data_IF_359290972299
#
_entry.id   IF_359290972299
#
_cell.length_a   1.000
_cell.length_b   1.000
_cell.length_c   1.000
_cell.angle_alpha   90.00
_cell.angle_beta   90.00
_cell.angle_gamma   90.00
#
_symmetry.space_group_name_H-M   'P 1'
#
loop_
_entity.id
_entity.type
_entity.pdbx_description
1 polymer ?
#
# COMPACT_ATOMS: atom_id res chain seq x y z
N UNK A 1 13.99 -7.14 3.79
CA UNK A 1 15.03 -7.42 5.05
C UNK A 1 16.25 -5.98 5.02
N UNK A 2 16.36 -5.38 5.90
CA UNK A 2 16.65 -4.11 6.01
C UNK A 2 18.06 -4.30 6.27
N UNK A 3 18.61 -5.57 6.65
CA UNK A 3 19.86 -6.49 6.76
C UNK A 3 20.60 -6.31 5.29
N UNK A 4 20.10 -7.04 4.29
CA UNK A 4 20.25 -7.11 2.92
C UNK A 4 20.54 -5.18 2.30
N UNK A 5 19.38 -4.62 2.46
CA UNK A 5 19.10 -2.87 2.12
C UNK A 5 20.09 -2.31 2.61
N UNK A 6 20.20 -2.66 3.73
CA UNK A 6 21.19 -1.12 4.63
C UNK A 6 22.31 -1.87 5.20
N UNK A 7 23.08 -3.23 4.66
CA UNK A 7 24.41 -3.57 4.84
C UNK A 7 23.81 -4.00 6.53
N UNK A 8 23.44 -3.35 7.28
CA UNK A 8 23.17 -4.14 8.56
C UNK A 8 22.53 -5.52 9.25
N UNK A 9 24.39 -6.20 9.84
CA UNK A 9 24.19 -7.25 10.57
C UNK A 9 23.30 -7.36 11.94
N UNK A 10 21.92 -7.59 11.06
CA UNK A 10 21.10 -7.98 12.32
C UNK A 10 20.86 -9.56 12.89
N UNK A 11 20.06 -10.19 13.55
CA UNK A 11 19.73 -11.44 13.54
C UNK A 11 18.74 -11.64 12.95
N UNK A 12 18.45 -12.94 12.37
CA UNK A 12 17.20 -13.36 11.42
C UNK A 12 16.37 -13.68 12.52
N UNK A 13 14.68 -13.56 12.25
CA UNK A 13 13.61 -13.59 13.39
C UNK A 13 12.90 -14.50 12.26
N UNK A 14 12.02 -14.82 12.94
CA UNK A 14 10.70 -15.91 12.09
C UNK A 14 9.60 -14.70 11.33
N UNK A 15 9.87 -13.74 12.04
CA UNK A 15 9.07 -12.72 11.69
C UNK A 15 8.83 -12.95 10.11
N UNK A 16 7.54 -12.76 9.58
CA UNK A 16 7.34 -12.86 7.93
C UNK A 16 6.19 -11.34 7.70
N UNK A 17 6.22 -10.60 7.46
CA UNK A 17 5.54 -9.29 6.84
C UNK A 17 5.48 -8.89 5.40
N UNK A 18 4.50 -9.61 4.50
CA UNK A 18 4.48 -9.65 3.00
C UNK A 18 3.30 -8.26 2.94
N UNK A 19 4.38 -7.38 2.08
CA UNK A 19 3.80 -6.36 1.76
C UNK A 19 3.65 -5.90 0.23
N UNK A 20 2.52 -5.32 -0.05
CA UNK A 20 2.04 -5.05 -1.46
C UNK A 20 2.89 -3.37 -1.28
N UNK A 21 2.97 -3.08 -3.36
CA UNK A 21 3.69 -1.78 -3.70
C UNK A 21 2.38 -0.33 -3.35
N UNK A 22 2.82 0.67 -2.23
CA UNK A 22 2.12 1.58 -2.45
C UNK A 22 1.91 1.88 -3.93
N UNK A 23 1.12 3.20 -3.78
CA UNK A 23 0.74 4.23 -5.15
C UNK A 23 2.43 4.75 -5.46
N UNK A 24 2.66 4.77 -6.56
CA UNK A 24 3.90 5.53 -7.30
C UNK A 24 3.29 7.48 -7.67
N UNK A 25 1.80 7.76 -7.47
CA UNK A 25 1.53 8.95 -8.31
C UNK A 25 1.29 9.97 -7.34
N UNK A 26 1.03 11.19 -7.55
CA UNK A 26 0.55 11.57 -6.93
C UNK A 26 1.34 12.22 -5.41
N UNK A 27 2.23 11.84 -4.99
CA UNK A 27 3.25 11.64 -4.00
C UNK A 27 3.04 12.77 -3.05
N UNK A 28 2.96 14.23 -3.91
CA UNK A 28 2.56 15.52 -3.25
C UNK A 28 1.35 15.44 -1.99
N UNK A 29 0.58 15.00 -2.61
CA UNK A 29 -0.52 14.40 -0.92
C UNK A 29 0.04 14.34 -0.07
N UNK A 30 0.95 13.61 0.18
CA UNK A 30 1.77 13.17 1.49
C UNK A 30 2.53 14.17 1.94
N UNK A 31 2.21 14.95 2.69
CA UNK A 31 2.90 16.24 3.70
C UNK A 31 3.18 16.27 4.45
N UNK A 32 4.38 15.58 5.08
CA UNK A 32 5.05 15.84 6.42
C UNK A 32 4.38 16.16 7.76
N UNK A 33 4.61 17.84 7.50
CA UNK A 33 3.70 18.38 8.16
C UNK A 33 2.51 18.32 8.72
N UNK A 34 2.08 17.60 8.02
CA UNK A 34 0.35 17.16 8.58
C UNK A 34 0.47 16.20 9.24
N UNK A 35 1.56 15.21 9.59
CA UNK A 35 1.33 13.94 10.26
C UNK A 35 1.60 12.97 8.93
N UNK A 36 1.06 12.72 8.05
CA UNK A 36 1.22 12.44 6.65
C UNK A 36 2.97 11.25 6.74
N UNK A 37 2.70 10.20 6.62
CA UNK A 37 3.43 9.15 6.16
C UNK A 37 3.38 8.20 5.10
N UNK A 38 4.68 7.62 5.06
CA UNK A 38 4.82 6.66 3.34
C UNK A 38 4.98 5.48 4.04
N UNK A 39 4.18 4.50 2.79
CA UNK A 39 4.46 3.11 2.68
C UNK A 39 3.18 2.59 4.01
N UNK A 40 2.67 1.50 3.35
CA UNK A 40 1.46 0.61 4.15
C UNK A 40 1.40 0.99 5.62
N UNK A 41 2.65 0.71 6.13
CA UNK A 41 3.09 0.76 7.73
C UNK A 41 3.43 2.11 8.23
N UNK A 42 3.46 3.04 7.84
CA UNK A 42 4.28 4.22 8.05
C UNK A 42 5.06 4.34 8.19
N UNK A 43 6.08 3.59 7.94
CA UNK A 43 8.05 3.47 8.25
C UNK A 43 8.64 4.26 7.56
N UNK A 44 8.37 4.97 7.05
CA UNK A 44 9.21 5.94 6.27
C UNK A 44 8.41 7.41 6.52
N UNK A 45 9.27 8.64 6.23
CA UNK A 45 8.59 9.88 7.02
C UNK A 45 8.14 10.84 5.56
N UNK A 46 8.98 10.12 4.44
CA UNK A 46 8.51 11.07 3.39
C UNK A 46 8.95 10.39 1.89
N UNK A 47 8.58 11.24 0.50
CA UNK A 47 8.58 10.28 -0.72
C UNK A 47 10.22 10.43 -1.05
N UNK A 48 11.11 11.64 -0.26
CA UNK A 48 12.67 11.65 -0.82
C UNK A 48 13.52 10.63 0.14
N UNK A 49 12.49 10.06 1.30
CA UNK A 49 13.41 9.14 2.25
C UNK A 49 12.70 7.79 1.66
N UNK A 50 11.93 7.69 1.13
CA UNK A 50 11.46 5.90 0.02
C UNK A 50 12.17 5.55 -1.02
N UNK A 51 12.46 6.81 -1.84
CA UNK A 51 12.72 6.85 -3.21
C UNK A 51 14.39 6.40 -2.81
N UNK A 52 15.24 7.31 -2.14
CA UNK A 52 16.72 7.19 -1.71
C UNK A 52 16.99 5.95 -1.49
N UNK A 53 15.69 5.50 -0.30
CA UNK A 53 16.33 4.54 0.51
C UNK A 53 15.84 2.35 -0.47
N UNK A 54 14.79 3.08 -1.35
CA UNK A 54 14.68 1.70 -2.66
C UNK A 54 16.46 1.63 -3.49
N UNK A 55 16.51 3.10 -3.72
CA UNK A 55 17.40 3.03 -4.46
C UNK A 55 19.08 2.72 -4.23
N UNK A 56 19.00 2.81 -2.72
CA UNK A 56 20.06 2.30 -1.82
C UNK A 56 20.46 0.77 -1.59
N UNK A 57 18.52 0.26 -2.10
CA UNK A 57 19.09 -0.83 -1.64
C UNK A 57 18.61 -2.11 -3.46
N UNK A 58 18.27 -1.15 -3.72
CA UNK A 58 19.00 -1.62 -5.44
C UNK A 58 20.42 -1.81 -5.64
N UNK A 59 21.03 -0.94 -5.31
CA UNK A 59 22.32 -0.43 -5.37
C UNK A 59 23.28 -1.13 -4.29
N UNK A 60 22.61 -2.19 -3.01
CA UNK A 60 23.60 -2.72 -2.21
C UNK A 60 25.12 -2.32 -1.73
N UNK A 61 25.18 -1.16 -1.75
CA UNK A 61 26.58 -0.20 -1.88
C UNK A 61 26.51 1.10 -1.80
N UNK A 62 27.38 1.73 -1.17
CA UNK A 62 27.63 3.44 -1.81
C UNK A 62 27.31 3.86 -2.86
N UNK A 63 26.52 5.25 -2.85
CA UNK A 63 26.62 5.30 -4.41
C UNK A 63 27.92 5.62 -4.52
N UNK A 64 28.96 5.56 -5.93
CA UNK A 64 29.89 5.91 -6.49
C UNK A 64 29.96 7.52 -6.39
N UNK A 65 29.08 8.25 -7.12
CA UNK A 65 28.98 9.76 -7.39
C UNK A 65 27.42 9.78 -6.53
N UNK A 66 28.21 10.52 -5.06
CA UNK A 66 27.36 11.12 -4.44
C UNK A 66 26.43 11.97 -5.25
N UNK A 67 26.85 12.83 -5.92
CA UNK A 67 25.89 14.17 -6.30
C UNK A 67 25.43 13.86 -7.28
N UNK A 68 25.58 12.69 -8.34
CA UNK A 68 24.57 12.12 -9.21
C UNK A 68 23.39 11.53 -9.02
N UNK A 69 23.65 10.58 -7.63
CA UNK A 69 22.54 9.82 -7.15
C UNK A 69 21.81 10.88 -6.57
N UNK A 70 22.12 11.68 -5.79
CA UNK A 70 21.10 12.93 -5.14
C UNK A 70 20.51 13.68 -6.49
N UNK A 71 20.79 13.93 -7.00
CA UNK A 71 20.08 14.78 -8.21
C UNK A 71 19.21 13.76 -8.93
N UNK A 72 19.82 12.64 -9.05
CA UNK A 72 18.48 11.81 -9.90
C UNK A 72 17.50 11.18 -8.88
N UNK A 73 17.63 10.90 -7.29
CA UNK A 73 16.58 10.82 -6.46
C UNK A 73 15.86 11.92 -6.34
N UNK A 74 16.07 12.87 -6.36
CA UNK A 74 15.43 14.58 -6.33
C UNK A 74 14.77 14.68 -7.56
N UNK A 75 15.03 14.27 -8.74
CA UNK A 75 14.12 14.06 -10.14
C UNK A 75 13.16 13.77 -10.30
N UNK A 76 13.64 11.95 -9.49
CA UNK A 76 12.77 11.50 -9.05
C UNK A 76 11.44 11.53 -8.37
N UNK A 77 11.69 12.17 -7.16
CA UNK A 77 10.48 12.40 -6.40
C UNK A 77 9.89 13.71 -6.92
N UNK A 78 10.72 14.59 -7.82
CA UNK A 78 9.39 15.46 -8.57
C UNK A 78 9.17 15.05 -9.13
N UNK A 79 9.11 13.89 -10.47
CA UNK A 79 8.25 13.43 -11.19
C UNK A 79 7.23 12.61 -10.89
N UNK A 80 7.39 12.18 -9.75
CA UNK A 80 6.71 10.63 -8.65
C UNK A 80 5.42 11.67 -7.99
N UNK A 81 6.22 13.19 -7.59
CA UNK A 81 5.36 14.07 -6.80
C UNK A 81 3.64 14.63 -7.81
N UNK A 82 4.46 14.71 -9.36
CA UNK A 82 3.52 15.49 -9.95
C UNK A 82 2.83 14.35 -10.65
N UNK A 83 3.32 13.19 -10.66
CA UNK A 83 2.56 11.73 -11.37
C UNK A 83 1.46 11.87 -11.59
N UNK A 84 0.25 12.21 -12.17
CA UNK A 84 -0.80 11.95 -12.29
C UNK A 84 -1.34 10.37 -11.74
N UNK A 85 -2.63 10.64 -11.07
CA UNK A 85 -3.16 8.92 -10.73
C UNK A 85 -3.62 8.56 -11.85
N UNK A 86 -3.51 7.30 -12.74
CA UNK A 86 -4.34 6.87 -13.70
C UNK A 86 -5.44 7.09 -13.68
N UNK A 87 -6.27 7.03 -15.01
CA UNK A 87 -8.26 7.18 -15.13
C UNK A 87 -8.48 5.85 -15.47
N UNK A 88 -9.46 5.40 -14.85
CA UNK A 88 -10.01 4.21 -15.30
C UNK A 88 -10.20 4.29 -16.66
N UNK A 89 -9.72 2.78 -17.66
CA UNK A 89 -9.83 3.47 -18.78
C UNK A 89 -10.93 2.58 -19.43
N UNK A 90 -12.03 2.34 -18.89
CA UNK A 90 -13.26 1.68 -19.41
C UNK A 90 -14.33 2.32 -18.64
N UNK A 91 -15.63 2.21 -19.38
CA UNK A 91 -17.09 3.03 -19.59
C UNK A 91 -17.11 2.89 -17.81
N UNK A 92 -17.59 4.40 -17.42
CA UNK A 92 -18.26 4.16 -15.81
C UNK A 92 -19.98 4.03 -15.94
N UNK A 93 -20.32 3.89 -15.40
CA UNK A 93 -22.18 4.09 -15.04
C UNK A 93 -22.18 4.95 -14.27
N UNK A 94 -22.21 6.41 -14.81
CA UNK A 94 -22.46 7.60 -14.27
C UNK A 94 -23.40 7.49 -12.81
N UNK A 95 -24.54 7.10 -12.93
CA UNK A 95 -26.27 6.98 -12.32
C UNK A 95 -25.69 6.50 -11.28
N UNK A 96 -25.16 5.14 -11.10
CA UNK A 96 -24.75 4.26 -10.31
C UNK A 96 -23.23 4.60 -9.76
N UNK A 97 -22.32 5.52 -10.31
CA UNK A 97 -21.62 5.92 -9.19
C UNK A 97 -21.69 7.07 -8.44
N UNK A 98 -22.89 8.12 -8.89
CA UNK A 98 -23.53 8.76 -8.32
C UNK A 98 -24.28 8.20 -7.44
N UNK A 99 -24.91 7.28 -7.20
CA UNK A 99 -25.28 6.47 -6.06
C UNK A 99 -24.26 6.06 -5.16
N UNK A 100 -23.38 6.00 -5.59
CA UNK A 100 -21.52 4.94 -5.02
C UNK A 100 -21.57 5.87 -3.55
N UNK A 101 -21.45 7.48 -4.33
CA UNK A 101 -21.13 8.58 -3.40
C UNK A 101 -21.18 8.66 -2.23
N UNK A 102 -22.49 8.18 -1.48
CA UNK A 102 -23.33 8.66 -0.31
C UNK A 102 -22.87 7.65 -0.18
N UNK A 103 -22.57 6.14 -0.11
CA UNK A 103 -22.47 5.16 0.74
C UNK A 103 -20.65 5.35 0.95
N UNK A 104 -19.77 5.93 -0.15
CA UNK A 104 -18.55 5.96 0.34
C UNK A 104 -18.24 6.84 1.38
N UNK A 105 -19.31 8.66 0.92
CA UNK A 105 -18.76 9.55 2.61
C UNK A 105 -19.33 8.55 4.31
N UNK A 106 -20.38 7.76 3.94
CA UNK A 106 -20.79 7.15 4.83
C UNK A 106 -19.84 5.96 5.57
N UNK A 107 -19.17 5.33 4.94
CA UNK A 107 -18.19 3.96 5.21
C UNK A 107 -16.59 4.18 5.15
N UNK A 108 -16.53 5.34 4.09
CA UNK A 108 -14.93 5.32 4.27
C UNK A 108 -14.23 7.00 4.00
N UNK A 109 -14.91 7.67 3.91
CA UNK A 109 -14.43 9.16 3.87
C UNK A 109 -13.59 9.40 5.36
N UNK A 110 -14.51 8.55 6.22
CA UNK A 110 -13.78 9.08 7.98
C UNK A 110 -12.61 9.23 7.82
N UNK A 111 -11.86 7.90 6.96
CA UNK A 111 -10.09 7.98 7.20
C UNK A 111 -9.93 8.08 5.61
N UNK A 112 -10.39 8.29 4.25
CA UNK A 112 -9.69 8.29 3.01
C UNK A 112 -10.18 9.26 2.86
N UNK A 113 -10.87 10.80 3.02
CA UNK A 113 -11.05 11.82 2.61
C UNK A 113 -11.58 12.79 3.93
N UNK A 114 -10.71 12.50 5.21
CA UNK A 114 -10.65 13.37 5.98
C UNK A 114 -8.74 14.15 6.56
N UNK A 115 -8.97 14.44 7.37
CA UNK A 115 -7.37 14.82 8.41
C UNK A 115 -6.62 13.27 8.92
N UNK A 116 -7.15 12.66 8.61
CA UNK A 116 -6.85 10.88 8.53
C UNK A 116 -6.21 10.65 7.90
N UNK A 117 -6.70 11.05 6.59
CA UNK A 117 -6.30 10.45 5.07
C UNK A 117 -4.30 10.72 5.46
N UNK A 118 -3.40 9.41 4.81
CA UNK A 118 -2.15 9.64 4.86
C UNK A 118 -1.03 9.22 6.36
N UNK A 119 -2.16 9.41 7.51
CA UNK A 119 -1.61 9.31 8.76
C UNK A 119 -2.00 7.68 9.33
N UNK A 120 -1.10 7.55 10.43
CA UNK A 120 -0.93 6.14 10.69
C UNK A 120 -2.64 5.45 11.59
N UNK A 121 -2.99 4.69 11.13
CA UNK A 121 -4.26 4.67 11.94
C UNK A 121 -3.82 3.03 13.32
N UNK A 122 -4.30 3.11 14.08
CA UNK A 122 -4.23 2.07 15.06
C UNK A 122 -4.86 0.47 14.73
N UNK A 123 -3.68 -0.19 15.23
CA UNK A 123 -3.96 -1.99 14.12
C UNK A 123 -6.04 -2.48 14.72
N UNK A 124 -6.02 -1.90 15.90
CA UNK A 124 -7.15 -2.26 16.65
C UNK A 124 -8.24 -1.85 15.94
N UNK A 125 -8.09 -0.79 15.49
CA UNK A 125 -9.41 -0.53 14.36
C UNK A 125 -9.27 -0.77 12.96
N UNK A 126 -8.29 -0.71 12.31
CA UNK A 126 -8.70 -1.21 11.06
C UNK A 126 -8.73 -2.71 11.51
N UNK A 127 -8.00 -3.66 12.03
CA UNK A 127 -8.21 -5.20 12.49
C UNK A 127 -7.59 -6.25 11.44
N UNK A 128 -6.31 -5.58 10.31
CA UNK A 128 -6.00 -6.12 9.59
C UNK A 128 -4.62 -7.26 9.92
N UNK A 129 -4.20 -7.76 9.18
CA UNK A 129 -3.15 -8.56 9.63
C UNK A 129 -1.80 -8.05 10.40
N UNK A 130 -1.02 -8.35 11.47
CA UNK A 130 -0.59 -7.44 11.94
C UNK A 130 1.19 -7.89 11.70
N UNK A 131 1.31 -9.16 10.70
CA UNK A 131 2.86 -9.59 10.02
C UNK A 131 3.97 -8.20 9.92
N UNK A 132 3.18 -7.35 8.97
CA UNK A 132 4.07 -6.19 8.47
C UNK A 132 4.36 -5.30 9.62
N UNK A 133 3.40 -5.20 10.56
CA UNK A 133 4.31 -4.47 11.72
C UNK A 133 5.11 -5.41 12.66
N UNK A 134 4.52 -6.51 12.91
CA UNK A 134 5.51 -7.33 13.38
C UNK A 134 7.21 -7.59 13.00
N UNK A 135 7.33 -7.44 11.69
CA UNK A 135 8.31 -7.52 10.85
C UNK A 135 9.27 -6.35 10.81
N UNK A 136 8.41 -5.37 11.91
CA UNK A 136 9.38 -3.54 11.75
C UNK A 136 10.61 -4.25 13.58
N UNK A 137 11.51 -3.68 12.96
CA UNK A 137 12.61 -3.33 14.12
C UNK A 137 12.87 -1.54 14.31
N UNK A 138 12.43 -1.31 15.29
CA UNK A 138 12.77 0.06 15.80
C UNK A 138 14.49 0.47 15.66
N UNK A 139 15.09 -0.61 16.25
CA UNK A 139 16.51 -0.51 16.36
C UNK A 139 17.30 -0.84 15.07
N UNK A 140 16.92 -1.75 14.05
CA UNK A 140 17.04 -1.70 12.60
C UNK A 140 16.85 -0.43 12.06
N UNK A 141 15.73 0.41 11.87
CA UNK A 141 15.37 1.75 11.53
C UNK A 141 16.47 2.64 12.17
N UNK A 142 16.53 2.83 13.08
CA UNK A 142 18.09 3.83 13.51
C UNK A 142 19.50 3.49 13.13
N UNK A 143 19.67 2.20 13.03
CA UNK A 143 21.23 1.82 12.35
C UNK A 143 21.20 1.65 10.81
N UNK A 144 19.78 1.62 10.18
CA UNK A 144 19.72 2.39 9.02
C UNK A 144 19.57 4.07 8.80
N UNK A 145 19.30 4.26 9.22
CA UNK A 145 19.04 6.08 9.30
C UNK A 145 20.69 6.35 9.89
N UNK A 146 21.24 5.49 10.67
CA UNK A 146 22.84 6.17 10.75
C UNK A 146 23.58 5.83 9.72
N UNK A 147 23.71 4.43 9.11
CA UNK A 147 24.33 3.93 7.86
C UNK A 147 24.48 5.09 6.73
N UNK A 148 23.05 5.80 6.63
CA UNK A 148 22.77 6.10 5.32
C UNK A 148 23.23 8.34 5.76
N UNK A 149 23.46 8.46 7.07
CA UNK A 149 23.68 9.65 7.94
C UNK A 149 25.49 9.35 7.20
N UNK A 150 26.57 8.60 7.75
CA UNK A 150 27.41 8.00 7.69
C UNK A 150 27.86 8.00 6.07
N UNK A 151 26.78 7.62 5.38
CA UNK A 151 27.67 7.85 3.74
C UNK A 151 27.48 9.22 3.32
N UNK A 152 26.78 10.04 4.08
CA UNK A 152 27.02 11.86 3.90
C UNK A 152 25.77 11.90 2.67
N UNK A 153 24.05 11.25 3.17
CA UNK A 153 23.62 11.31 2.50
C UNK A 153 22.47 11.80 3.42
N UNK A 154 21.67 13.03 3.58
CA UNK A 154 20.77 13.44 4.38
C UNK A 154 19.37 13.08 3.77
N UNK A 155 18.61 12.75 4.37
CA UNK A 155 17.01 12.81 4.15
C UNK A 155 16.65 12.75 5.67
N UNK A 156 15.03 12.75 5.51
CA UNK A 156 14.09 12.36 7.01
C UNK A 156 14.29 10.83 7.61
N UNK A 157 14.02 9.93 6.48
CA UNK A 157 14.80 8.77 7.25
C UNK A 157 13.34 7.78 7.24
N UNK A 158 13.69 6.48 7.78
CA UNK A 158 13.00 6.08 8.14
C UNK A 158 12.42 6.23 9.93
N UNK A 159 11.03 5.57 9.80
CA UNK A 159 10.57 6.13 11.53
C UNK A 159 10.96 5.45 12.60
N UNK A 160 11.48 6.19 13.74
CA UNK A 160 12.19 5.84 14.81
C UNK A 160 11.38 5.35 16.22
N UNK A 161 10.40 4.95 15.67
CA UNK A 161 9.21 4.63 16.70
C UNK A 161 8.70 2.97 16.39
N UNK A 162 7.90 2.92 17.42
CA UNK A 162 7.44 1.61 17.47
C UNK A 162 5.78 1.99 16.65
N UNK A 163 5.38 1.01 15.59
CA UNK A 163 4.56 1.32 14.52
C UNK A 163 3.00 1.08 14.81
N UNK A 164 2.57 1.51 14.96
CA UNK A 164 0.58 1.32 15.92
C UNK A 164 -0.28 0.77 15.11
N UNK A 165 0.09 0.80 13.63
CA UNK A 165 -0.75 0.03 12.44
C UNK A 165 -0.70 0.84 11.13
N UNK A 166 -1.45 0.96 10.17
CA UNK A 166 -1.44 1.15 9.06
C UNK A 166 -1.90 2.52 8.17
N UNK A 167 -1.39 2.85 7.18
CA UNK A 167 -1.96 4.48 6.64
C UNK A 167 -3.48 4.00 5.97
N UNK A 168 -4.38 4.91 6.43
CA UNK A 168 -5.36 5.11 5.34
C UNK A 168 -4.84 5.55 4.16
N UNK A 169 -4.92 5.20 2.97
CA UNK A 169 -4.12 6.19 1.77
C UNK A 169 -4.86 6.78 1.19
N UNK A 170 -4.23 7.81 0.53
CA UNK A 170 -5.27 8.24 -0.58
C UNK A 170 -5.58 7.27 -1.73
N UNK A 171 -7.19 7.71 -2.12
CA UNK A 171 -7.64 6.70 -2.89
C UNK A 171 -7.34 6.73 -4.40
N UNK A 172 -6.98 8.10 -4.93
CA UNK A 172 -6.92 8.38 -6.63
C UNK A 172 -6.23 7.16 -6.94
N UNK A 173 -6.59 6.31 -7.91
CA UNK A 173 -6.38 5.48 -9.14
C UNK A 173 -6.21 4.38 -8.14
N UNK A 174 -7.49 4.12 -7.34
CA UNK A 174 -7.26 3.14 -6.84
C UNK A 174 -7.79 1.66 -7.53
N UNK A 175 -8.54 1.74 -8.43
CA UNK A 175 -8.69 0.60 -9.39
C UNK A 175 -7.78 0.00 -9.55
N UNK A 176 -6.42 0.80 -10.31
CA UNK A 176 -5.24 -0.45 -10.39
C UNK A 176 -4.07 -0.91 -9.68
N UNK A 177 -4.77 -0.72 -8.27
CA UNK A 177 -4.27 -1.51 -7.08
C UNK A 177 -4.26 -2.29 -6.35
N UNK A 178 -4.68 -3.36 -7.44
CA UNK A 178 -5.06 -4.60 -6.83
C UNK A 178 -3.91 -5.16 -6.69
N UNK A 179 -3.84 -6.31 -5.95
CA UNK A 179 -4.64 -6.91 -4.89
C UNK A 179 -4.70 -5.93 -4.21
N UNK A 180 -5.81 -5.98 -2.79
CA UNK A 180 -5.96 -5.37 -1.41
C UNK A 180 -5.45 -5.53 -0.26
N UNK A 181 -5.49 -4.58 0.82
CA UNK A 181 -4.99 -4.83 1.88
C UNK A 181 -3.11 -4.26 1.99
N UNK A 182 -2.51 -4.34 3.18
CA UNK A 182 -1.29 -3.91 2.91
C UNK A 182 -0.37 -4.89 2.75
N UNK A 183 -0.57 -6.25 2.35
CA UNK A 183 -0.17 -7.71 1.92
C UNK A 183 -0.84 -8.38 0.86
N UNK A 184 -1.89 -7.32 -0.18
CA UNK A 184 -1.99 -8.01 -0.99
C UNK A 184 -3.21 -9.27 -1.58
N UNK A 185 -3.89 -9.22 0.08
CA UNK A 185 -4.78 -10.43 0.33
C UNK A 185 -5.82 -10.99 -0.03
N UNK A 186 -6.38 -9.43 -0.85
CA UNK A 186 -7.94 -9.64 -1.08
C UNK A 186 -7.62 -8.80 -2.65
N UNK A 187 -7.98 -9.84 -3.46
CA UNK A 187 -8.07 -9.75 -5.01
C UNK A 187 -8.49 -8.74 -5.92
N UNK A 188 -9.68 -8.33 -5.52
CA UNK A 188 -10.53 -7.24 -5.95
C UNK A 188 -11.17 -5.83 -4.81
N UNK A 189 -11.77 -5.10 -5.34
CA UNK A 189 -12.22 -4.35 -4.80
C UNK A 189 -13.76 -4.64 -4.05
N UNK A 190 -14.80 -4.96 -5.01
CA UNK A 190 -15.86 -6.10 -4.81
C UNK A 190 -15.60 -6.98 -4.00
N UNK A 191 -14.50 -8.07 -3.68
CA UNK A 191 -14.01 -8.77 -2.58
C UNK A 191 -13.70 -8.15 -1.15
N UNK A 192 -12.87 -6.85 -1.77
CA UNK A 192 -12.91 -6.34 0.22
C UNK A 192 -13.96 -5.52 0.81
N UNK A 193 -15.45 -5.40 -0.12
CA UNK A 193 -16.59 -4.71 0.81
C UNK A 193 -17.26 -6.12 1.14
N UNK A 194 -16.79 -7.18 0.84
CA UNK A 194 -17.53 -8.57 1.58
C UNK A 194 -16.89 -8.69 3.07
N UNK A 195 -17.50 -9.54 3.76
CA UNK A 195 -16.99 -9.80 5.11
C UNK A 195 -15.85 -10.58 5.08
N UNK A 196 -14.97 -10.68 5.96
CA UNK A 196 -13.38 -11.79 5.72
C UNK A 196 -13.73 -13.10 5.88
N UNK A 197 -14.68 -13.44 6.03
CA UNK A 197 -15.18 -14.85 6.11
C UNK A 197 -15.15 -15.22 4.30
N UNK A 198 -16.33 -14.56 3.53
CA UNK A 198 -16.70 -14.59 2.50
C UNK A 198 -15.70 -13.99 1.53
N UNK A 199 -14.22 -13.66 1.63
CA UNK A 199 -13.20 -13.18 0.62
C UNK A 199 -12.14 -14.46 0.58
N UNK A 200 -12.37 -14.76 -1.33
CA UNK A 200 -11.23 -15.27 -1.42
C UNK A 200 -10.31 -16.24 -0.09
N UNK A 201 -9.80 -17.30 -0.03
CA UNK A 201 -8.68 -17.77 0.86
C UNK A 201 -7.73 -17.93 0.15
N UNK A 202 -7.88 -18.22 -0.76
CA UNK A 202 -6.95 -18.53 -2.11
C UNK A 202 -7.19 -18.67 -3.44
N UNK A 203 -5.92 -17.32 -4.08
CA UNK A 203 -6.63 -17.01 -5.07
C UNK A 203 -4.73 -17.06 -5.77
N UNK A 204 -4.71 -16.66 -7.29
CA UNK A 204 -3.17 -16.40 -8.18
C UNK A 204 -3.26 -14.87 -8.45
N UNK A 205 -1.93 -14.02 -8.51
CA UNK A 205 -1.17 -13.10 -8.40
C UNK A 205 -0.57 -13.29 -9.92
N UNK A 206 -0.88 -12.55 -10.98
CA UNK A 206 0.16 -12.35 -11.90
C UNK A 206 -0.30 -12.27 -13.75
N UNK A 207 -1.69 -12.81 -13.41
CA UNK A 207 -2.63 -12.74 -14.29
C UNK A 207 -3.24 -11.58 -14.82
N UNK A 208 -2.63 -11.15 -16.13
CA UNK A 208 -2.71 -9.36 -16.50
C UNK A 208 -4.13 -9.08 -17.09
N UNK A 209 -5.21 -10.14 -16.99
CA UNK A 209 -6.65 -9.66 -17.15
C UNK A 209 -6.84 -9.35 -16.85
N UNK A 210 -7.74 -7.97 -16.50
CA UNK A 210 -8.65 -7.26 -15.79
C UNK A 210 -10.35 -7.55 -15.75
N UNK A 211 -10.75 -7.47 -14.48
CA UNK A 211 -12.27 -7.59 -14.17
C UNK A 211 -12.77 -6.16 -13.51
N UNK A 212 -13.38 -6.14 -14.89
CA UNK A 212 -14.05 -4.68 -14.74
C UNK A 212 -15.22 -4.52 -13.80
N UNK A 213 -15.98 -5.65 -13.19
CA UNK A 213 -17.22 -5.61 -12.59
C UNK A 213 -16.68 -5.80 -11.11
N UNK A 214 -15.76 -6.64 -11.02
CA UNK A 214 -15.07 -6.58 -9.25
C UNK A 214 -13.88 -5.57 -9.41
N UNK A 215 -13.47 -5.07 -10.23
CA UNK A 215 -12.32 -4.16 -10.25
C UNK A 215 -11.03 -4.64 -9.79
N UNK A 216 -9.95 -4.97 -9.97
CA UNK A 216 -8.94 -5.98 -9.70
C UNK A 216 -8.98 -6.86 -10.82
N UNK A 217 -7.76 -7.97 -11.34
CA UNK A 217 -7.39 -8.81 -11.51
C UNK A 217 -7.90 -10.05 -11.76
N UNK A 218 -8.54 -10.65 -12.72
CA UNK A 218 -8.91 -12.21 -12.86
C UNK A 218 -7.82 -13.06 -11.89
N UNK A 219 -8.12 -13.56 -10.80
CA UNK A 219 -7.15 -14.17 -10.09
C UNK A 219 -7.70 -15.89 -9.31
N UNK A 220 -8.94 -16.47 -10.45
CA UNK A 220 -9.09 -17.57 -9.77
C UNK A 220 -9.70 -18.92 -10.87
N UNK A 221 -9.09 -18.34 -12.34
CA UNK A 221 -9.50 -18.85 -14.01
C UNK A 221 -8.87 -20.43 -13.51
N UNK A 222 -8.35 -21.03 -14.37
CA UNK A 222 -7.61 -21.72 -14.87
C UNK A 222 -6.51 -21.08 -15.85
N UNK A 223 -7.11 -20.25 -16.24
CA UNK A 223 -5.77 -19.42 -16.94
C UNK A 223 -5.04 -18.23 -15.97
N UNK A 224 -5.46 -18.27 -14.54
CA UNK A 224 -4.50 -17.65 -13.78
C UNK A 224 -3.49 -18.19 -13.04
N UNK A 225 -4.55 -19.60 -12.70
CA UNK A 225 -3.60 -20.44 -12.34
C UNK A 225 -2.43 -21.49 -12.94
N UNK A 226 -1.95 -21.08 -14.15
CA UNK A 226 -1.12 -21.77 -15.08
C UNK A 226 -0.29 -20.69 -15.17
N UNK A 227 -0.35 -18.93 -14.64
CA UNK A 227 0.90 -18.27 -15.09
C UNK A 227 1.08 -17.32 -13.80
N UNK A 228 0.16 -17.33 -12.74
CA UNK A 228 -0.14 -16.89 -11.63
C UNK A 228 0.67 -17.49 -10.52
N UNK A 229 1.23 -17.10 -9.31
CA UNK A 229 1.92 -17.30 -8.30
C UNK A 229 0.52 -17.17 -7.29
N UNK A 230 0.52 -18.24 -6.24
CA UNK A 230 -0.53 -18.53 -5.59
C UNK A 230 -0.23 -17.65 -4.22
N UNK A 231 -1.29 -17.13 -4.07
CA UNK A 231 -1.46 -17.07 -2.54
C UNK A 231 -2.35 -17.80 -1.75
N UNK A 232 -2.31 -17.48 -0.56
CA UNK A 232 -3.20 -18.49 0.37
C UNK A 232 -3.12 -17.82 1.61
N UNK A 233 -4.14 -17.16 2.13
CA UNK A 233 -4.33 -16.16 2.57
C UNK A 233 -4.55 -16.64 4.54
N UNK A 234 -4.11 -18.31 4.46
CA UNK A 234 -3.65 -18.82 5.82
C UNK A 234 -2.61 -18.79 6.25
N UNK A 235 -1.82 -18.28 5.11
CA UNK A 235 0.02 -18.24 5.37
C UNK A 235 0.30 -17.10 6.19
N UNK A 236 1.19 -17.56 6.89
CA UNK A 236 1.68 -16.27 8.23
C UNK A 236 1.79 -15.22 7.61
N UNK A 237 1.22 -14.16 8.00
CA UNK A 237 1.45 -12.89 7.36
C UNK A 237 0.71 -12.33 5.89
N UNK A 238 -0.12 -13.20 5.66
CA UNK A 238 -0.94 -13.49 4.64
C UNK A 238 -2.68 -13.14 4.70
N UNK A 239 -2.86 -12.63 5.58
CA UNK A 239 -4.30 -12.87 6.58
C UNK A 239 -5.28 -11.91 5.69
N UNK A 240 -6.21 -12.09 5.47
CA UNK A 240 -7.32 -11.00 4.65
C UNK A 240 -8.44 -10.87 5.37
N UNK A 241 -8.38 -10.70 6.98
CA UNK A 241 -8.94 -10.18 8.05
C UNK A 241 -9.30 -8.74 7.84
N UNK A 242 -10.13 -8.42 8.90
CA UNK A 242 -10.36 -7.09 8.76
C UNK A 242 -10.39 -5.86 7.64
N UNK A 243 -10.31 -4.22 7.71
CA UNK A 243 -11.08 -3.58 7.10
C UNK A 243 -12.28 -3.74 6.51
N UNK A 244 -13.15 -4.29 7.72
CA UNK A 244 -14.73 -4.50 7.29
C UNK A 244 -15.41 -3.36 7.52
N UNK A 245 -15.20 -2.43 6.62
CA UNK A 245 -15.99 -1.29 6.37
C UNK A 245 -16.85 -1.50 4.89
N UNK A 246 -17.97 -1.41 4.99
CA UNK A 246 -19.11 -1.12 3.99
C UNK A 246 -19.90 -2.72 4.01
N UNK A 247 -19.43 -3.88 4.49
CA UNK A 247 -19.59 -4.92 4.60
C UNK A 247 -20.92 -5.10 4.68
N UNK A 248 -21.21 -4.50 5.42
CA UNK A 248 -22.92 -4.84 5.81
C UNK A 248 -23.74 -4.31 4.76
N UNK A 249 -23.35 -3.52 3.48
CA UNK A 249 -24.24 -2.92 2.33
C UNK A 249 -25.04 -4.29 1.29
N UNK A 250 -25.95 -3.77 0.79
CA UNK A 250 -26.61 -4.88 0.14
C UNK A 250 -25.52 -5.04 -1.11
N UNK A 251 -25.88 -5.90 -2.17
CA UNK A 251 -24.97 -6.29 -2.83
C UNK A 251 -24.83 -4.99 -4.13
N UNK A 252 -26.36 -4.27 -4.37
CA UNK A 252 -26.40 -3.41 -5.40
C UNK A 252 -25.46 -2.23 -4.91
N UNK A 253 -25.64 -1.75 -3.56
CA UNK A 253 -25.55 -0.96 -3.00
C UNK A 253 -23.23 -1.10 -2.54
N UNK A 254 -22.84 -2.03 -2.85
CA UNK A 254 -21.36 -2.52 -3.03
C UNK A 254 -21.05 -2.41 -4.43
N UNK A 255 -22.13 -2.59 -5.50
CA UNK A 255 -21.85 -2.71 -6.50
C UNK A 255 -21.92 -0.68 -7.29
N UNK A 256 -22.48 -0.07 -6.77
CA UNK A 256 -22.77 1.04 -6.55
C UNK A 256 -21.42 1.96 -6.03
N UNK A 257 -21.20 1.43 -5.05
CA UNK A 257 -19.76 1.90 -4.32
C UNK A 257 -18.40 1.62 -4.79
N UNK A 258 -18.60 0.19 -5.78
CA UNK A 258 -17.45 -0.10 -6.33
C UNK A 258 -17.77 1.06 -7.50
N UNK A 259 -18.67 1.31 -8.28
CA UNK A 259 -18.77 1.83 -9.50
C UNK A 259 -18.16 3.16 -9.17
N UNK A 260 -18.31 3.89 -8.05
CA UNK A 260 -17.96 5.27 -7.46
C UNK A 260 -16.11 5.28 -7.25
N UNK A 261 -15.74 4.42 -6.92
CA UNK A 261 -14.51 3.99 -6.39
C UNK A 261 -13.53 3.99 -7.82
N UNK A 262 -14.28 3.89 -8.88
CA UNK A 262 -13.93 4.11 -10.29
C UNK A 262 -13.05 5.67 -10.58
N UNK A 263 -14.17 6.28 -10.39
CA UNK A 263 -14.06 7.95 -10.27
C UNK A 263 -12.92 8.18 -9.96
N UNK A 264 -12.53 8.09 -8.94
CA UNK A 264 -11.66 8.14 -7.99
C UNK A 264 -9.89 7.88 -8.52
#
# INVERSE_FOLDING_TARGET
>A
NLTKYFMIRAPMDDTFGPTDMPSVWNLKKYVWDKGHRMNYAGDSHDAHSVIMDSALGVLGAPPANKADFLAQVQWLKDYMSELPPPKYPFPIDAARAAAGKPLFDANCAACHASKRTGTPLPLAEVGTDRGRLDSWNKGAAIKANQVVREMGLERRGLVEEDLIGYIAPFLDGIWLKAPYLHNGSVPSLRDLLEPAAQRPKVFWRGYDVYDQTKVGFISDTPAAQRVGTKLDTASKGGGNHGHEFGTALSAEEKDALVEYLKTL
#
